data_IF_085725999718
#
_entry.id   IF_085725999718
#
_cell.length_a   1.000
_cell.length_b   1.000
_cell.length_c   1.000
_cell.angle_alpha   90.00
_cell.angle_beta   90.00
_cell.angle_gamma   90.00
#
_symmetry.space_group_name_H-M   'P 1'
#
loop_
_entity.id
_entity.type
_entity.pdbx_description
1 polymer ?
#
# COMPACT_ATOMS: atom_id res chain seq x y z
N UNK A 1 16.98 -3.39 -8.95
CA UNK A 1 16.33 -4.73 -8.60
C UNK A 1 16.14 -4.58 -7.14
N UNK A 2 17.43 -4.60 -5.79
CA UNK A 2 17.36 -4.25 -4.57
C UNK A 2 15.93 -3.39 -3.83
N UNK A 3 16.01 -1.89 -4.06
CA UNK A 3 14.75 -1.30 -4.57
C UNK A 3 13.43 -1.74 -4.72
N UNK A 4 13.07 -1.92 -5.70
CA UNK A 4 12.02 -2.72 -5.78
C UNK A 4 11.26 -3.68 -5.18
N UNK A 5 12.47 -4.93 -4.56
CA UNK A 5 12.20 -5.63 -3.67
C UNK A 5 11.67 -4.93 -2.00
N UNK A 6 12.46 -4.23 -1.99
CA UNK A 6 12.34 -3.08 -0.49
C UNK A 6 10.49 -2.57 -0.25
N UNK A 7 10.72 -1.76 -1.91
CA UNK A 7 9.41 -1.20 -1.82
C UNK A 7 8.17 -2.46 -1.78
N UNK A 8 8.23 -3.08 -2.27
CA UNK A 8 7.83 -4.37 -2.57
C UNK A 8 7.01 -4.72 -1.14
N UNK A 9 8.14 -4.77 -0.56
CA UNK A 9 8.42 -5.61 1.27
C UNK A 9 7.46 -4.19 2.09
N UNK A 10 7.66 -2.76 1.78
CA UNK A 10 6.72 -2.00 2.17
C UNK A 10 5.27 -1.75 1.69
N UNK A 11 5.01 -2.25 0.65
CA UNK A 11 3.38 -2.66 -0.01
C UNK A 11 2.69 -3.76 0.73
N UNK A 12 3.26 -5.22 1.04
CA UNK A 12 2.64 -6.25 1.82
C UNK A 12 3.50 -5.61 3.26
N UNK A 13 4.02 -5.10 4.08
CA UNK A 13 3.59 -4.33 5.44
C UNK A 13 2.88 -3.51 5.80
N UNK A 14 2.32 -2.23 4.79
CA UNK A 14 1.18 -1.49 4.61
C UNK A 14 0.22 -2.17 4.71
N UNK A 15 0.14 -3.67 4.14
CA UNK A 15 -1.73 -4.00 3.65
C UNK A 15 -1.70 -4.95 4.95
N UNK A 16 -0.54 -5.59 5.79
CA UNK A 16 -1.19 -5.87 6.96
C UNK A 16 -1.77 -5.27 7.93
N UNK A 17 -1.26 -3.75 7.86
CA UNK A 17 -1.29 -3.06 9.24
C UNK A 17 -2.55 -1.99 8.70
N UNK A 18 -3.02 -2.01 7.92
CA UNK A 18 -4.29 -2.00 6.96
C UNK A 18 -5.54 -2.55 7.58
N UNK A 19 -5.10 -4.14 7.14
CA UNK A 19 -6.27 -5.35 7.49
C UNK A 19 -6.10 -5.29 9.12
N UNK A 20 -5.49 -4.82 9.66
CA UNK A 20 -5.21 -4.87 10.89
C UNK A 20 -6.07 -3.59 11.93
N UNK A 21 -5.89 -2.69 11.11
CA UNK A 21 -6.81 -1.31 11.29
C UNK A 21 -8.27 -1.60 11.19
N UNK A 22 -8.62 -2.31 10.13
CA UNK A 22 -9.96 -2.29 9.48
C UNK A 22 -10.80 -3.67 10.52
N UNK A 23 -10.00 -3.96 10.99
CA UNK A 23 -10.47 -5.67 11.96
C UNK A 23 -10.92 -4.59 13.15
N UNK A 24 -10.04 -3.62 13.97
CA UNK A 24 -10.01 -3.08 14.75
C UNK A 24 -11.00 -2.42 15.17
N UNK A 25 -11.43 -1.34 13.94
CA UNK A 25 -12.13 -0.45 13.30
C UNK A 25 -13.60 -0.93 13.36
N UNK A 26 -13.73 -2.28 12.96
CA UNK A 26 -15.34 -2.93 13.16
C UNK A 26 -15.47 -3.56 14.15
N UNK A 27 -14.72 -3.33 15.32
CA UNK A 27 -15.06 -3.86 16.87
C UNK A 27 -15.44 -2.45 16.91
N UNK A 28 -15.71 -0.90 16.43
CA UNK A 28 -16.06 0.31 17.36
C UNK A 28 -15.25 0.44 17.84
N UNK A 29 -13.76 -0.01 18.10
CA UNK A 29 -12.96 1.14 18.57
C UNK A 29 -12.36 2.08 17.53
N UNK A 30 -12.31 3.26 18.53
CA UNK A 30 -12.23 4.77 17.51
C UNK A 30 -10.85 5.04 18.16
N UNK A 31 -10.10 4.93 19.18
CA UNK A 31 -9.03 5.08 19.70
C UNK A 31 -8.01 3.89 19.59
N UNK A 32 -6.73 4.67 18.73
CA UNK A 32 -5.62 3.63 18.14
C UNK A 32 -4.78 2.38 19.59
N UNK A 33 -5.30 1.68 19.93
CA UNK A 33 -4.11 0.58 20.47
C UNK A 33 -2.95 0.38 20.50
N UNK A 34 -2.16 0.45 21.47
CA UNK A 34 -0.74 0.86 21.59
C UNK A 34 0.24 -0.39 20.85
N UNK A 35 -0.26 -1.14 20.68
CA UNK A 35 0.33 -2.50 20.07
C UNK A 35 0.07 -1.93 18.09
N UNK A 36 -1.14 -1.03 18.13
CA UNK A 36 -1.25 -1.00 16.69
C UNK A 36 -0.52 0.35 16.08
N UNK A 37 -0.44 0.99 17.04
CA UNK A 37 0.66 2.21 17.06
C UNK A 37 1.74 2.11 16.98
N UNK A 38 2.29 0.99 17.22
CA UNK A 38 3.84 0.89 17.54
C UNK A 38 3.96 -0.39 16.12
N UNK A 39 3.22 -0.98 15.96
CA UNK A 39 3.32 -1.83 14.23
C UNK A 39 3.25 -0.04 13.06
N UNK A 40 2.94 0.25 13.60
CA UNK A 40 2.10 1.22 12.35
C UNK A 40 3.63 2.53 12.20
N UNK A 41 3.99 2.82 13.52
CA UNK A 41 5.31 3.24 13.48
C UNK A 41 6.79 2.55 13.23
N UNK A 42 6.59 1.25 12.92
CA UNK A 42 7.78 0.60 12.82
C UNK A 42 7.55 0.48 11.12
N UNK A 43 6.37 0.72 10.36
CA UNK A 43 6.16 0.25 8.99
C UNK A 43 6.55 2.08 8.73
N UNK A 44 5.91 3.20 9.13
CA UNK A 44 6.52 4.10 8.72
C UNK A 44 8.04 4.33 8.96
N UNK A 45 8.91 4.12 10.08
CA UNK A 45 10.29 4.34 9.92
C UNK A 45 10.52 3.49 8.94
N UNK A 46 10.13 2.07 7.80
CA UNK A 46 10.96 1.52 7.53
C UNK A 46 10.30 2.18 6.09
N UNK A 47 9.16 3.11 5.93
CA UNK A 47 8.97 3.79 4.51
C UNK A 47 9.61 4.53 4.68
N UNK A 48 9.84 5.62 5.39
CA UNK A 48 11.30 6.51 5.32
C UNK A 48 12.56 6.02 4.74
N UNK A 49 12.92 4.47 5.45
CA UNK A 49 13.87 4.11 4.66
C UNK A 49 13.97 3.63 3.41
N UNK A 50 13.14 3.18 2.93
CA UNK A 50 13.05 2.56 1.79
C UNK A 50 12.84 3.79 0.78
N UNK A 51 12.40 4.94 0.60
CA UNK A 51 11.99 5.84 0.19
C UNK A 51 13.23 7.06 0.04
N UNK A 52 14.07 6.78 0.85
CA UNK A 52 15.08 7.60 0.89
C UNK A 52 15.64 7.04 -0.17
N UNK A 53 15.87 5.63 -0.18
CA UNK A 53 16.96 4.35 -1.46
C UNK A 53 16.77 5.01 -2.76
N UNK A 54 15.54 5.15 -2.88
CA UNK A 54 14.98 5.76 -4.33
C UNK A 54 15.89 6.77 -4.66
N UNK A 55 16.06 7.98 -3.75
CA UNK A 55 16.62 9.09 -4.09
C UNK A 55 15.50 10.13 -4.74
N UNK A 56 14.47 10.09 -4.98
CA UNK A 56 13.59 10.35 -5.47
C UNK A 56 13.29 11.49 -3.55
N UNK A 57 13.21 12.69 -3.88
CA UNK A 57 13.60 13.54 -2.45
C UNK A 57 11.79 13.99 -2.23
N UNK A 58 11.19 14.23 -3.50
CA UNK A 58 9.82 14.77 -3.76
C UNK A 58 8.86 13.71 -2.56
N UNK A 59 9.09 12.60 -3.54
CA UNK A 59 8.62 11.12 -2.43
C UNK A 59 8.87 11.00 -1.31
N UNK A 60 9.90 11.02 -0.80
CA UNK A 60 10.75 11.24 0.55
C UNK A 60 9.82 12.51 1.43
N UNK A 61 10.26 13.58 0.97
CA UNK A 61 9.43 14.91 1.41
C UNK A 61 7.85 14.29 1.55
N UNK A 62 6.85 13.87 1.08
CA UNK A 62 5.78 13.63 1.20
C UNK A 62 5.42 12.52 2.31
N UNK A 63 6.44 11.54 2.52
CA UNK A 63 6.41 10.12 2.97
C UNK A 63 7.02 10.78 4.91
N UNK A 64 7.53 11.83 4.59
CA UNK A 64 7.81 12.61 6.10
C UNK A 64 6.92 13.42 6.05
N UNK A 65 6.28 14.36 5.17
CA UNK A 65 4.78 15.28 5.80
C UNK A 65 3.66 13.89 6.38
N UNK A 66 3.65 12.98 5.12
CA UNK A 66 2.63 12.06 6.11
C UNK A 66 2.55 11.83 7.40
N UNK A 67 3.85 11.09 7.89
CA UNK A 67 3.62 10.38 9.28
C UNK A 67 3.87 11.26 9.95
N UNK A 68 3.90 12.77 9.84
CA UNK A 68 4.14 13.73 10.64
C UNK A 68 2.47 14.62 11.10
N UNK A 69 1.97 13.51 10.51
CA UNK A 69 0.32 14.07 10.39
C UNK A 69 -0.32 13.66 11.69
N UNK A 70 -1.63 13.79 12.75
CA UNK A 70 -1.59 13.54 14.00
C UNK A 70 -2.06 11.98 13.52
N UNK A 71 -1.82 11.35 14.74
CA UNK A 71 -2.15 9.43 14.66
C UNK A 71 -2.98 9.19 16.36
N UNK A 72 -3.99 9.56 16.54
CA UNK A 72 -4.80 9.62 17.67
C UNK A 72 -5.89 8.71 17.56
N UNK A 73 -6.64 8.44 16.18
CA UNK A 73 -7.18 7.54 15.77
C UNK A 73 -7.13 6.86 14.63
N UNK A 74 -7.65 5.53 14.86
CA UNK A 74 -7.10 4.19 14.01
C UNK A 74 -7.38 4.49 12.38
N UNK A 75 -8.76 5.90 12.01
CA UNK A 75 -9.07 6.03 11.24
C UNK A 75 -7.61 7.12 10.32
N UNK A 76 -6.74 7.94 11.35
CA UNK A 76 -5.62 8.59 10.56
C UNK A 76 -4.37 7.71 10.52
N UNK A 77 -4.33 6.78 11.29
CA UNK A 77 -3.53 6.18 10.80
C UNK A 77 -3.70 5.27 9.39
N UNK A 78 -4.98 4.40 9.07
CA UNK A 78 -5.34 4.49 7.93
C UNK A 78 -5.01 4.93 7.08
N UNK A 79 -5.24 6.55 6.89
CA UNK A 79 -5.03 7.48 5.55
C UNK A 79 -3.64 7.74 5.61
N UNK A 80 -2.74 7.67 6.66
CA UNK A 80 -1.18 8.32 6.55
C UNK A 80 -0.63 6.57 5.86
N UNK A 81 -1.47 5.71 6.15
CA UNK A 81 -0.52 3.86 5.44
C UNK A 81 -1.22 4.15 4.15
N UNK A 82 -2.49 4.93 3.64
CA UNK A 82 -2.79 4.81 2.09
C UNK A 82 -2.09 6.33 1.80
N UNK A 83 -1.89 6.83 2.25
CA UNK A 83 -1.01 8.26 1.43
C UNK A 83 0.63 7.21 1.19
N UNK A 84 1.06 6.61 2.26
CA UNK A 84 1.99 6.00 1.96
C UNK A 84 2.63 4.85 0.88
N UNK A 85 1.17 4.11 0.71
CA UNK A 85 0.95 2.88 -0.18
C UNK A 85 0.44 3.24 -1.78
N UNK A 86 0.07 4.74 -1.75
CA UNK A 86 0.28 5.60 -3.07
C UNK A 86 0.94 6.29 -3.65
N UNK A 87 2.08 7.03 -2.84
CA UNK A 87 3.44 7.32 -3.04
C UNK A 87 4.77 5.77 -3.46
N UNK A 88 3.92 4.68 -2.60
CA UNK A 88 4.70 3.82 -3.48
C UNK A 88 4.47 2.79 -4.55
N UNK A 89 3.04 2.98 -4.48
CA UNK A 89 2.62 2.78 -5.94
C UNK A 89 3.42 3.35 -7.00
N UNK A 90 2.99 4.89 -6.80
CA UNK A 90 3.99 6.07 -7.90
C UNK A 90 5.32 5.87 -8.37
N UNK A 91 6.02 5.15 -7.18
CA UNK A 91 7.64 4.91 -7.40
C UNK A 91 7.88 3.94 -8.25
N UNK A 92 6.89 2.80 -8.12
CA UNK A 92 7.42 1.59 -8.89
C UNK A 92 6.24 2.15 -9.83
N UNK A 93 5.78 2.86 -10.81
CA UNK A 93 4.97 2.74 -11.24
C UNK A 93 6.08 2.33 -13.00
N UNK A 94 7.05 2.40 -13.11
CA UNK A 94 8.05 2.72 -14.09
C UNK A 94 8.47 0.90 -14.20
N UNK A 95 8.63 1.02 -13.34
CA UNK A 95 8.93 -0.88 -13.16
C UNK A 95 7.64 -1.62 -13.12
N UNK A 96 6.50 -1.14 -13.33
CA UNK A 96 5.03 -1.53 -13.65
C UNK A 96 4.58 -1.75 -14.93
N UNK A 97 5.18 -0.86 -15.74
CA UNK A 97 5.39 -0.77 -17.42
C UNK A 97 6.40 -1.71 -18.33
N UNK A 98 7.50 -1.88 -17.32
CA UNK A 98 8.46 -3.11 -17.19
C UNK A 98 7.83 -4.78 -16.90
N UNK A 99 6.83 -4.85 -17.33
CA UNK A 99 6.47 -5.92 -17.51
C UNK A 99 6.61 -7.13 -18.89
N UNK A 100 7.45 -7.91 -18.18
CA UNK A 100 7.77 -8.76 -19.44
C UNK A 100 7.01 -9.32 -20.65
N UNK A 101 7.25 -8.62 -22.01
CA UNK A 101 6.61 -9.20 -23.12
C UNK A 101 5.91 -10.56 -23.14
N UNK A 102 6.57 -11.77 -22.29
CA UNK A 102 6.11 -12.90 -22.52
C UNK A 102 5.49 -13.73 -21.25
N UNK A 103 4.38 -13.06 -20.78
CA UNK A 103 3.53 -14.11 -20.41
C UNK A 103 2.75 -14.37 -21.55
N UNK A 104 2.80 -15.64 -21.67
CA UNK A 104 1.81 -16.37 -22.42
C UNK A 104 0.45 -16.03 -21.51
N UNK A 105 -0.34 -15.54 -22.44
CA UNK A 105 -1.50 -15.94 -21.84
C UNK A 105 -1.67 -17.65 -21.11
N UNK A 106 -2.22 -17.61 -19.68
CA UNK A 106 -2.31 -18.91 -19.73
C UNK A 106 -3.78 -19.52 -20.33
N UNK A 107 -3.65 -20.26 -20.68
CA UNK A 107 -5.11 -20.36 -21.90
C UNK A 107 -6.21 -20.45 -21.51
N UNK A 108 -7.35 -20.48 -21.83
CA UNK A 108 -8.87 -20.01 -21.03
C UNK A 108 -8.97 -20.53 -19.68
N UNK A 109 -8.95 -19.84 -18.86
CA UNK A 109 -9.22 -20.16 -17.68
C UNK A 109 -10.76 -20.84 -17.82
N UNK A 110 -10.72 -22.31 -17.28
CA UNK A 110 -11.89 -23.04 -17.92
C UNK A 110 -12.83 -22.56 -16.06
N UNK A 111 -13.73 -21.45 -16.16
CA UNK A 111 -14.62 -21.89 -14.96
C UNK A 111 -14.58 -20.08 -14.68
N UNK A 112 -13.84 -18.87 -15.10
CA UNK A 112 -13.97 -17.68 -14.59
C UNK A 112 -15.78 -17.60 -15.25
N UNK A 113 -16.46 -16.42 -14.06
CA UNK A 113 -17.50 -15.91 -14.35
C UNK A 113 -17.36 -14.51 -15.17
N UNK A 114 -17.80 -14.58 -16.36
CA UNK A 114 -17.77 -13.45 -17.23
C UNK A 114 -19.08 -12.38 -16.66
N UNK A 115 -18.05 -11.74 -15.87
CA UNK A 115 -18.56 -10.42 -15.77
C UNK A 115 -18.47 -9.07 -16.72
N UNK A 116 -18.11 -9.30 -17.62
CA UNK A 116 -18.21 -8.67 -19.08
C UNK A 116 -19.18 -8.29 -19.67
N UNK A 117 -20.06 -9.23 -19.54
CA UNK A 117 -21.67 -9.73 -19.96
C UNK A 117 -22.73 -8.61 -19.96
N UNK A 118 -22.60 -7.76 -18.78
CA UNK A 118 -23.26 -7.12 -19.17
C UNK A 118 -23.10 -5.35 -18.90
N UNK A 119 -23.17 -4.98 -20.68
CA UNK A 119 -23.26 -3.95 -21.30
C UNK A 119 -23.77 -4.35 -22.69
N UNK A 120 -25.22 -4.66 -22.87
CA UNK A 120 -25.79 -4.89 -24.16
C UNK A 120 -27.37 -5.03 -23.62
N UNK A 121 -28.33 -4.21 -22.97
CA UNK A 121 -29.58 -4.09 -23.27
C UNK A 121 -30.07 -2.93 -24.31
N UNK A 122 -30.25 -2.57 -24.90
CA UNK A 122 -31.16 -1.86 -25.85
C UNK A 122 -32.44 -1.97 -25.38
#
# INVERSE_FOLDING_TARGET
MIERTRLRRLVERVDEVISACEEIHLQSIKETPADLKSRAEDVFSFARSAVSKTGDREALAAVEEAINRRQIKITEIMDILWTIQEIVFDLMLPWRTELPEDVEPEGPISGAPDWRRWTAVA
#
